data_IF_566631746523
#
_entry.id   IF_566631746523
#
_cell.length_a   1.000
_cell.length_b   1.000
_cell.length_c   1.000
_cell.angle_alpha   90.00
_cell.angle_beta   90.00
_cell.angle_gamma   90.00
#
_symmetry.space_group_name_H-M   'P 1'
#
loop_
_entity.id
_entity.type
_entity.pdbx_description
1 polymer ?
#
# COMPACT_ATOMS: atom_id res chain seq x y z
N UNK A 1 13.97 -9.08 -0.44
CA UNK A 1 12.53 -9.75 -0.54
C UNK A 1 11.66 -9.58 -1.36
N UNK A 2 11.11 -10.26 -2.49
CA UNK A 2 10.56 -10.31 -3.75
C UNK A 2 8.73 -9.65 -3.33
N UNK A 3 8.55 -8.76 -4.12
CA UNK A 3 7.36 -8.37 -4.22
C UNK A 3 5.94 -9.52 -4.31
N UNK A 4 5.47 -10.07 -3.52
CA UNK A 4 4.65 -11.23 -3.88
C UNK A 4 3.30 -10.88 -4.30
N UNK A 5 2.37 -11.71 -4.88
CA UNK A 5 1.21 -11.42 -5.05
C UNK A 5 0.47 -11.56 -3.87
N UNK A 6 -0.72 -10.55 -3.72
CA UNK A 6 -1.40 -10.57 -2.43
C UNK A 6 -2.61 -10.89 -2.73
N UNK A 7 -3.33 -11.42 -1.54
CA UNK A 7 -4.91 -11.37 -1.23
C UNK A 7 -5.21 -10.79 -0.57
N UNK A 8 -6.42 -9.90 -0.92
CA UNK A 8 -6.90 -8.71 -0.09
C UNK A 8 -8.34 -8.99 0.50
N UNK A 9 -8.94 -8.57 1.61
CA UNK A 9 -10.72 -8.69 1.49
C UNK A 9 -10.50 -7.43 1.77
N UNK A 10 -11.66 -7.23 0.76
CA UNK A 10 -12.28 -5.42 0.79
C UNK A 10 -13.48 -5.60 1.64
N UNK A 11 -14.47 -4.72 2.70
CA UNK A 11 -15.33 -4.83 2.54
C UNK A 11 -16.36 -3.30 2.49
N UNK A 12 -17.50 -3.38 1.61
CA UNK A 12 -17.79 -1.85 1.17
C UNK A 12 -19.44 -2.15 1.84
N UNK A 13 -19.72 -0.94 2.66
CA UNK A 13 -21.01 -1.13 3.61
C UNK A 13 -21.95 -1.04 2.51
N UNK A 14 -23.36 -1.14 2.55
CA UNK A 14 -24.31 -1.48 1.84
C UNK A 14 -25.06 -0.02 1.17
N UNK A 15 -24.78 0.75 2.47
CA UNK A 15 -25.11 2.42 2.60
C UNK A 15 -24.67 3.38 1.61
N UNK A 16 -25.36 3.77 0.73
CA UNK A 16 -24.74 4.57 -0.28
C UNK A 16 -23.92 5.59 -0.15
N UNK A 17 -22.84 5.90 -0.63
CA UNK A 17 -21.76 6.48 -0.76
C UNK A 17 -20.69 6.43 0.42
N UNK A 18 -20.62 5.11 0.90
CA UNK A 18 -19.65 4.85 1.92
C UNK A 18 -18.69 4.25 1.38
N UNK A 19 -17.69 4.64 2.04
CA UNK A 19 -15.93 3.87 1.40
C UNK A 19 -15.57 2.47 1.67
N UNK A 20 -15.54 1.85 0.59
CA UNK A 20 -14.97 0.65 0.72
C UNK A 20 -13.56 0.55 1.74
N UNK A 21 -13.55 -0.55 2.38
CA UNK A 21 -12.50 -0.47 3.33
C UNK A 21 -11.66 -2.05 3.19
N UNK A 22 -10.58 -2.11 3.29
CA UNK A 22 -9.18 -2.80 3.48
C UNK A 22 -9.63 -3.79 4.71
N UNK A 23 -9.82 -4.91 5.04
CA UNK A 23 -9.62 -5.51 6.38
C UNK A 23 -8.75 -6.21 6.58
N UNK A 24 -8.44 -7.05 5.46
CA UNK A 24 -7.55 -8.23 5.41
C UNK A 24 -6.73 -8.57 4.67
N UNK A 25 -5.48 -8.76 4.67
CA UNK A 25 -4.14 -8.98 3.56
C UNK A 25 -3.41 -10.25 3.97
N UNK A 26 -3.51 -11.22 2.85
CA UNK A 26 -2.40 -12.26 3.39
C UNK A 26 -1.24 -12.76 1.39
N UNK A 27 -0.81 -13.68 1.48
CA UNK A 27 -0.47 -13.84 0.45
C UNK A 27 -1.82 -15.18 -0.24
N UNK A 28 -2.16 -15.95 0.33
CA UNK A 28 -3.48 -16.79 0.28
C UNK A 28 -4.29 -16.35 1.66
N UNK A 29 -5.82 -16.11 1.21
CA UNK A 29 -7.14 -15.65 2.19
C UNK A 29 -7.73 -16.71 1.37
N UNK A 30 -8.84 -16.93 2.27
CA UNK A 30 -9.87 -17.74 1.78
C UNK A 30 -11.30 -16.48 1.78
N UNK A 31 -12.27 -16.73 0.56
CA UNK A 31 -13.09 -15.65 0.30
C UNK A 31 -14.13 -16.04 2.15
N UNK A 32 -14.29 -15.04 2.25
CA UNK A 32 -15.37 -14.86 3.49
C UNK A 32 -16.67 -15.84 3.82
N UNK A 33 -17.28 -16.74 4.27
CA UNK A 33 -17.99 -17.83 3.91
C UNK A 33 -19.74 -17.13 3.81
N UNK A 34 -19.68 -16.35 4.38
CA UNK A 34 -21.35 -15.79 4.08
C UNK A 34 -21.22 -13.52 4.18
N UNK A 35 -22.02 -13.32 3.09
CA UNK A 35 -22.06 -11.84 3.28
C UNK A 35 -23.31 -11.39 3.82
N UNK A 36 -22.96 -10.42 4.72
CA UNK A 36 -23.77 -9.33 5.75
C UNK A 36 -24.70 -8.95 4.97
N UNK A 37 -26.18 -8.59 5.49
CA UNK A 37 -27.38 -7.47 5.01
C UNK A 37 -27.10 -6.59 5.32
N UNK A 38 -25.62 -6.20 5.79
CA UNK A 38 -25.27 -4.54 5.76
C UNK A 38 -24.18 -4.17 5.38
N UNK A 39 -23.39 -5.09 4.30
CA UNK A 39 -22.46 -4.85 3.28
C UNK A 39 -21.93 -6.13 2.54
N UNK A 40 -21.04 -5.93 1.64
CA UNK A 40 -20.40 -7.40 1.09
C UNK A 40 -18.88 -6.96 0.87
N UNK A 41 -18.54 -8.23 1.56
CA UNK A 41 -16.83 -8.52 1.31
C UNK A 41 -16.12 -9.02 -0.29
N UNK A 42 -15.45 -8.61 -0.66
CA UNK A 42 -14.70 -8.69 -1.84
C UNK A 42 -13.36 -9.49 -1.41
N UNK A 43 -13.19 -10.77 -1.96
CA UNK A 43 -11.79 -11.22 -2.02
C UNK A 43 -11.12 -10.72 -3.45
N UNK A 44 -9.98 -9.76 -3.05
CA UNK A 44 -9.44 -9.53 -4.68
C UNK A 44 -8.19 -9.95 -4.47
N UNK A 45 -7.64 -10.14 -6.13
CA UNK A 45 -5.88 -10.73 -5.77
C UNK A 45 -5.43 -9.19 -6.47
N UNK A 46 -4.18 -9.11 -5.61
CA UNK A 46 -3.32 -7.67 -5.88
C UNK A 46 -1.35 -8.20 -6.65
N UNK A 47 -1.75 -7.77 -8.20
CA UNK A 47 -0.46 -8.91 -8.28
C UNK A 47 0.76 -6.82 -8.66
N UNK A 48 1.96 -7.37 -8.04
CA UNK A 48 2.86 -5.57 -8.11
C UNK A 48 3.04 -5.65 -9.74
N UNK A 49 2.73 -4.12 -9.94
CA UNK A 49 3.33 -3.42 -11.25
C UNK A 49 4.44 -4.24 -11.77
N UNK A 50 4.18 -4.12 -13.06
CA UNK A 50 6.30 -4.11 -13.84
C UNK A 50 7.11 -2.60 -13.04
N UNK A 51 6.52 -1.48 -13.08
CA UNK A 51 7.04 -0.82 -12.15
C UNK A 51 7.70 -0.80 -11.10
N UNK A 52 6.57 -1.49 -10.00
CA UNK A 52 7.27 -2.17 -8.58
C UNK A 52 7.99 -2.51 -8.87
N UNK A 53 7.94 -3.78 -9.98
CA UNK A 53 9.03 -4.88 -9.62
C UNK A 53 10.43 -4.39 -10.41
N UNK A 54 10.39 -3.01 -10.76
CA UNK A 54 11.64 -2.25 -11.67
C UNK A 54 11.87 -2.28 -10.55
N UNK A 55 11.27 -0.87 -10.10
CA UNK A 55 12.43 -0.15 -8.89
C UNK A 55 12.85 -1.46 -7.21
N UNK A 56 11.63 -2.39 -6.99
CA UNK A 56 12.31 -3.65 -6.01
C UNK A 56 13.86 -4.52 -6.27
N UNK A 57 14.02 -4.00 -8.05
CA UNK A 57 15.73 -5.13 -8.16
C UNK A 57 16.23 -3.61 -8.30
N UNK A 58 15.72 -2.80 -8.50
CA UNK A 58 16.84 -1.53 -8.37
C UNK A 58 16.90 -1.30 -6.98
N UNK A 59 16.36 -1.93 -6.11
CA UNK A 59 16.65 -1.44 -4.37
C UNK A 59 16.01 -0.49 -3.93
N UNK A 60 14.96 0.11 -4.17
CA UNK A 60 14.20 0.34 -3.99
C UNK A 60 13.55 0.37 -2.27
N UNK A 61 13.04 1.44 -1.57
CA UNK A 61 12.36 1.36 -0.33
C UNK A 61 10.97 1.60 -0.65
N UNK A 62 9.94 1.13 -0.21
CA UNK A 62 8.62 1.81 0.12
C UNK A 62 8.52 1.81 1.29
N UNK A 63 7.72 3.07 1.88
CA UNK A 63 7.19 3.48 2.64
C UNK A 63 6.31 4.29 3.29
N UNK A 64 5.39 4.29 4.33
CA UNK A 64 4.36 5.18 4.36
C UNK A 64 4.55 6.64 5.37
N UNK A 65 3.82 7.36 4.83
CA UNK A 65 4.06 8.62 5.67
C UNK A 65 3.48 8.69 7.05
N UNK A 66 4.21 9.82 7.90
CA UNK A 66 3.00 9.73 8.92
C UNK A 66 1.45 10.39 8.66
N UNK A 67 1.24 10.77 7.76
CA UNK A 67 0.44 11.22 6.97
C UNK A 67 -0.80 9.58 6.40
N UNK A 68 -0.13 8.85 6.59
CA UNK A 68 -0.48 7.60 5.78
C UNK A 68 -0.63 7.30 4.00
N UNK A 69 0.43 8.14 3.40
CA UNK A 69 0.27 8.28 1.94
C UNK A 69 2.05 7.33 1.62
N UNK A 70 1.41 7.04 0.69
CA UNK A 70 3.06 5.47 0.06
C UNK A 70 3.83 6.81 -0.60
N UNK A 71 5.70 6.13 0.03
CA UNK A 71 6.54 6.71 -0.63
C UNK A 71 7.31 5.39 -1.24
N UNK A 72 7.88 6.06 -2.18
CA UNK A 72 9.29 5.07 -2.69
C UNK A 72 10.75 5.87 -3.30
N UNK A 73 11.31 5.45 -2.66
CA UNK A 73 12.74 5.54 -2.54
C UNK A 73 13.57 4.99 -3.35
N UNK A 74 15.27 5.60 -3.70
CA UNK A 74 16.12 4.64 -4.30
C UNK A 74 17.27 5.84 -3.78
N UNK A 75 18.56 4.93 -3.12
CA UNK A 75 19.72 5.82 -2.37
C UNK A 75 19.25 7.23 -1.85
N UNK A 76 18.63 7.07 -1.28
CA UNK A 76 17.89 8.06 -0.35
C UNK A 76 17.25 9.28 -1.16
N UNK A 77 16.80 9.44 -2.24
CA UNK A 77 15.89 9.95 -3.03
C UNK A 77 14.76 9.78 -3.07
N UNK A 78 13.41 10.54 -2.56
CA UNK A 78 12.33 10.00 -3.05
C UNK A 78 11.76 10.09 -4.62
N UNK A 79 11.28 9.00 -5.06
CA UNK A 79 11.45 9.16 -6.31
C UNK A 79 9.70 8.55 -7.07
N UNK A 80 8.87 8.58 -6.03
CA UNK A 80 7.53 8.53 -6.55
C UNK A 80 6.69 8.46 -5.03
N UNK A 81 5.48 9.18 -4.97
CA UNK A 81 4.52 9.22 -3.52
C UNK A 81 3.18 9.10 -3.99
N UNK A 82 2.15 8.77 -3.30
CA UNK A 82 0.74 8.91 -3.50
C UNK A 82 0.25 10.46 -3.47
N UNK A 83 0.77 11.64 -2.89
CA UNK A 83 0.16 12.70 -2.42
C UNK A 83 1.56 13.52 -3.16
N UNK A 84 0.82 14.68 -3.68
CA UNK A 84 2.12 15.71 -4.10
C UNK A 84 2.44 16.80 -2.87
N UNK A 85 1.15 16.99 -1.97
CA UNK A 85 1.14 18.12 -0.41
C UNK A 85 2.16 17.21 0.41
N UNK A 86 2.72 16.45 0.00
CA UNK A 86 3.95 15.98 0.82
C UNK A 86 5.27 16.75 0.50
N UNK A 87 5.89 17.44 1.37
CA UNK A 87 6.77 18.42 1.34
C UNK A 87 8.19 17.93 0.47
N UNK A 88 8.27 16.91 0.93
CA UNK A 88 9.65 16.00 0.12
C UNK A 88 8.94 15.67 -1.45
N UNK A 89 7.67 15.41 -1.97
CA UNK A 89 7.32 15.09 -3.16
C UNK A 89 7.37 16.37 -4.75
N UNK A 90 7.95 17.40 -4.28
CA UNK A 90 8.11 17.97 -5.36
C UNK A 90 9.09 17.93 -6.46
N UNK A 91 9.67 16.86 -6.39
CA UNK A 91 10.73 15.86 -7.20
C UNK A 91 9.73 14.75 -7.93
N UNK A 92 9.14 14.28 -7.11
CA UNK A 92 8.70 12.65 -7.22
C UNK A 92 7.69 12.51 -7.82
N UNK A 93 7.79 11.04 -8.85
CA UNK A 93 6.59 11.09 -9.73
C UNK A 93 5.10 10.82 -8.85
N UNK A 94 4.09 10.85 -9.41
CA UNK A 94 2.60 10.51 -8.99
C UNK A 94 2.84 8.84 -8.93
N UNK A 95 2.45 8.42 -7.91
CA UNK A 95 2.03 6.71 -8.14
C UNK A 95 0.38 6.47 -8.67
N UNK A 96 0.30 5.18 -9.12
CA UNK A 96 -0.38 5.14 -9.88
C UNK A 96 -1.26 4.07 -9.31
N UNK A 97 -3.05 4.12 -9.10
CA UNK A 97 -4.16 4.08 -8.32
C UNK A 97 -3.72 2.46 -7.65
N UNK A 98 -3.36 1.97 -9.02
CA UNK A 98 -3.05 0.26 -8.75
C UNK A 98 -2.12 0.16 -8.02
N UNK A 99 -0.69 1.21 -7.85
CA UNK A 99 0.53 0.53 -6.82
C UNK A 99 0.41 1.07 -5.93
N UNK A 100 -0.28 2.59 -5.74
CA UNK A 100 -0.80 2.76 -4.20
C UNK A 100 -1.36 1.38 -3.77
N UNK A 101 -2.52 0.99 -3.97
CA UNK A 101 -3.37 -0.11 -3.46
C UNK A 101 -2.74 -1.63 -2.97
N UNK A 102 -1.72 -1.86 -3.87
CA UNK A 102 -0.89 -3.21 -3.69
C UNK A 102 0.62 -2.81 -2.94
N UNK A 103 0.82 -1.08 -2.55
CA UNK A 103 1.86 -1.28 -1.66
C UNK A 103 1.47 -0.46 -0.30
N UNK A 104 0.21 -0.38 -0.18
CA UNK A 104 -0.79 -0.42 1.21
C UNK A 104 -0.69 -1.46 2.10
N UNK A 105 -1.49 -2.43 0.91
CA UNK A 105 -1.55 -3.98 1.36
C UNK A 105 -0.15 -4.56 1.53
N UNK A 106 0.72 -4.23 0.74
CA UNK A 106 2.16 -5.22 1.26
C UNK A 106 2.69 -4.25 2.58
N UNK A 107 2.90 -3.15 2.66
CA UNK A 107 3.12 -2.50 4.18
C UNK A 107 2.77 -3.18 4.89
N UNK A 108 0.86 -2.68 5.08
CA UNK A 108 0.13 -3.76 5.88
C UNK A 108 0.89 -5.24 6.18
N UNK A 109 0.94 -6.14 5.16
CA UNK A 109 1.90 -7.72 4.83
C UNK A 109 2.91 -7.30 5.94
N UNK A 110 3.52 -6.64 5.94
CA UNK A 110 4.82 -6.40 6.89
C UNK A 110 4.94 -5.67 8.11
N UNK A 111 3.38 -5.69 8.66
CA UNK A 111 3.13 -5.14 9.71
C UNK A 111 4.00 -3.71 9.78
N UNK A 112 3.66 -2.75 8.58
CA UNK A 112 4.52 -1.41 8.23
C UNK A 112 3.70 -0.44 8.55
N UNK A 113 2.75 0.12 9.44
CA UNK A 113 1.80 0.87 9.64
C UNK A 113 2.60 2.29 9.57
N UNK A 114 1.72 3.43 9.54
CA UNK A 114 1.73 4.37 9.47
C UNK A 114 2.45 4.81 10.96
N UNK A 115 2.50 4.14 12.29
CA UNK A 115 2.73 4.30 13.55
C UNK A 115 3.32 3.25 13.21
N UNK A 116 4.42 2.84 12.34
CA UNK A 116 5.85 1.80 13.07
C UNK A 116 6.72 2.93 13.38
N UNK A 117 7.35 2.67 15.05
CA UNK A 117 8.58 3.57 15.10
C UNK A 117 9.58 3.30 14.21
N UNK A 118 9.62 2.40 13.60
CA UNK A 118 11.25 2.28 12.46
C UNK A 118 11.02 3.69 11.58
N UNK A 119 9.88 4.04 11.06
CA UNK A 119 10.14 5.09 10.39
C UNK A 119 10.55 6.56 10.95
N UNK A 120 11.65 6.09 11.23
CA UNK A 120 12.64 6.84 11.56
C UNK A 120 12.86 7.87 10.31
N UNK A 121 12.69 8.59 10.19
CA UNK A 121 13.34 9.94 9.09
C UNK A 121 14.77 9.92 9.34
N UNK A 122 15.16 9.92 7.96
CA UNK A 122 17.02 9.58 7.72
C UNK A 122 17.69 10.61 8.70
N UNK A 123 18.17 9.82 10.08
CA UNK A 123 19.00 10.26 10.71
C UNK A 123 20.12 9.63 10.50
N UNK A 124 21.12 9.83 9.87
CA UNK A 124 22.50 9.76 10.03
C UNK A 124 23.28 10.56 9.48
N UNK A 125 24.09 11.81 10.22
CA UNK A 125 25.28 11.52 10.27
C UNK A 125 26.10 10.31 10.54
#
# INVERSE_FOLDING_TARGET
MTLPTLSVVIYTPAKLGATSRLVDVGESLDAPAGQPSHGSYQLKRLSPSMRLLTWQREGARFDCSRSGGIRVWTGGQLIAAEHASDPWSASAAPLAPEDIAYLEAYLLLQNRGWNDPATVEGLSP
#
